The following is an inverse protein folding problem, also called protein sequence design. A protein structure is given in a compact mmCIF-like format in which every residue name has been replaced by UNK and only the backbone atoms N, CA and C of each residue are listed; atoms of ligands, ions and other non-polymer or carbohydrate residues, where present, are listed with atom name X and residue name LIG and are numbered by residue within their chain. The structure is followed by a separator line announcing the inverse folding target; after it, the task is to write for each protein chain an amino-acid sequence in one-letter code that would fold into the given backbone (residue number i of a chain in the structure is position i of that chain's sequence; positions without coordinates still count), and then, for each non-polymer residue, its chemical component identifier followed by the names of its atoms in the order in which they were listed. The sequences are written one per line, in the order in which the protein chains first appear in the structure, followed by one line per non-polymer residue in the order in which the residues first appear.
data_IF_566483048829
#
_entry.id   IF_566483048829
#
_cell.length_a   1.000
_cell.length_b   1.000
_cell.length_c   1.000
_cell.angle_alpha   90.00
_cell.angle_beta   90.00
_cell.angle_gamma   90.00
#
_symmetry.space_group_name_H-M   'P 1'
#
loop_
_entity.id
_entity.type
_entity.pdbx_description
1 polymer ?
#
# COMPACT_ATOMS: atom_id res chain seq x y z
N UNK A 1 38.65 35.42 13.92
CA UNK A 1 37.06 34.98 15.05
C UNK A 1 35.81 35.43 13.81
N UNK A 2 35.47 36.81 13.21
CA UNK A 2 34.81 37.18 12.47
C UNK A 2 34.73 35.82 11.01
N UNK A 3 35.81 35.63 10.44
CA UNK A 3 36.33 34.73 9.65
C UNK A 3 35.44 33.62 9.68
N UNK A 4 35.94 32.73 10.88
CA UNK A 4 35.11 31.87 11.10
C UNK A 4 33.85 31.15 11.82
N UNK A 5 33.04 32.84 12.11
CA UNK A 5 31.72 33.53 12.14
C UNK A 5 30.98 33.24 10.36
N UNK A 6 31.56 33.27 9.56
CA UNK A 6 31.00 33.53 8.00
C UNK A 6 31.15 32.06 7.26
N UNK A 7 32.20 31.27 7.66
CA UNK A 7 32.55 29.89 6.90
C UNK A 7 31.35 29.29 7.79
N UNK A 8 31.29 29.13 9.30
CA UNK A 8 30.05 28.36 9.92
C UNK A 8 28.78 28.86 9.35
N UNK A 9 28.42 30.30 9.31
CA UNK A 9 27.35 30.36 8.69
C UNK A 9 27.08 29.75 7.27
N UNK A 10 27.72 30.10 6.16
CA UNK A 10 28.30 29.56 4.96
C UNK A 10 27.72 27.74 5.02
N UNK A 11 28.72 27.20 5.83
CA UNK A 11 28.25 25.63 5.74
C UNK A 11 27.12 24.65 6.05
N UNK A 12 26.60 25.95 7.27
CA UNK A 12 25.27 25.80 7.53
C UNK A 12 23.92 25.81 6.79
N UNK A 13 24.45 27.03 5.90
CA UNK A 13 22.83 27.72 4.90
C UNK A 13 22.54 26.26 4.26
N UNK A 14 23.98 25.89 3.80
CA UNK A 14 23.89 25.07 2.76
C UNK A 14 23.85 23.31 3.05
N UNK A 15 23.45 22.28 4.22
CA UNK A 15 23.45 21.76 5.15
C UNK A 15 21.98 21.87 5.38
N UNK A 16 20.68 21.09 4.70
CA UNK A 16 19.77 20.30 4.94
C UNK A 16 19.97 19.71 6.25
N UNK A 17 18.15 19.71 6.94
CA UNK A 17 18.40 19.33 7.35
C UNK A 17 17.47 18.01 7.50
N UNK A 18 17.89 16.83 8.08
CA UNK A 18 16.61 15.87 8.01
C UNK A 18 16.51 15.43 9.74
N UNK A 19 15.51 15.31 9.88
CA UNK A 19 15.06 14.98 11.28
C UNK A 19 14.96 13.56 11.06
N UNK A 20 14.51 12.81 10.64
CA UNK A 20 14.56 11.33 10.65
C UNK A 20 15.50 10.74 9.31
N UNK A 21 16.17 10.11 9.94
CA UNK A 21 17.09 9.05 8.60
C UNK A 21 16.18 8.17 7.91
N UNK A 22 16.21 7.96 6.87
CA UNK A 22 15.32 6.82 6.17
C UNK A 22 16.18 5.52 6.41
N UNK A 23 15.21 4.88 7.25
CA UNK A 23 16.06 3.62 7.63
C UNK A 23 15.61 2.25 6.27
N UNK A 24 16.49 1.86 6.47
CA UNK A 24 16.04 0.37 5.59
C UNK A 24 15.19 -0.32 6.52
N UNK A 25 13.75 -1.05 5.37
CA UNK A 25 12.64 -0.93 6.30
C UNK A 25 13.11 -2.52 6.38
N UNK A 26 12.47 -2.84 7.35
CA UNK A 26 12.58 -4.60 8.04
C UNK A 26 11.38 -5.07 8.17
N UNK A 27 10.62 -3.80 8.29
CA UNK A 27 8.77 -4.59 8.17
C UNK A 27 7.93 -3.78 7.31
N UNK A 28 7.09 -4.62 6.76
CA UNK A 28 5.94 -3.47 5.66
C UNK A 28 4.51 -3.91 6.34
N UNK A 29 3.46 -3.12 6.19
CA UNK A 29 2.13 -3.33 6.19
C UNK A 29 1.79 -4.00 4.71
N UNK A 30 0.87 -5.03 4.94
CA UNK A 30 -0.02 -5.70 3.39
C UNK A 30 -1.10 -5.82 3.39
N UNK A 31 -1.99 -4.93 2.15
CA UNK A 31 -3.70 -5.10 2.43
C UNK A 31 -3.59 -5.82 0.90
N UNK A 32 -4.22 -6.92 0.61
CA UNK A 32 -4.80 -7.17 -0.37
C UNK A 32 -6.63 -7.03 -0.39
N UNK A 33 -6.77 -6.53 -1.49
CA UNK A 33 -7.92 -6.06 -2.40
C UNK A 33 -8.00 -7.00 -3.76
N UNK A 34 -9.57 -7.66 -3.73
CA UNK A 34 -9.85 -8.17 -5.01
C UNK A 34 -11.02 -7.39 -5.43
N UNK A 35 -11.22 -8.38 -6.35
CA UNK A 35 -12.61 -7.71 -7.54
C UNK A 35 -13.69 -9.01 -7.73
N UNK A 36 -15.19 -8.66 -6.74
CA UNK A 36 -15.96 -9.51 -6.87
C UNK A 36 -16.27 -10.06 -5.14
N UNK A 37 -17.49 -10.45 -5.26
CA UNK A 37 -17.75 -11.76 -3.97
C UNK A 37 -17.08 -12.57 -3.81
N UNK A 38 -16.32 -12.88 -2.75
CA UNK A 38 -15.74 -14.58 -2.67
C UNK A 38 -16.03 -14.61 -1.36
N UNK A 39 -16.34 -16.15 -1.44
CA UNK A 39 -16.88 -16.81 -0.03
C UNK A 39 -15.28 -16.68 0.99
N UNK A 40 -15.40 -17.25 1.93
CA UNK A 40 -14.18 -17.48 3.00
C UNK A 40 -13.18 -18.07 2.06
N UNK A 41 -13.64 -19.69 1.77
CA UNK A 41 -12.64 -20.54 1.23
C UNK A 41 -11.82 -19.81 0.23
N UNK A 42 -12.50 -19.03 -1.05
CA UNK A 42 -11.94 -18.41 -2.28
C UNK A 42 -11.09 -17.05 -1.56
N UNK A 43 -11.25 -16.32 -0.48
CA UNK A 43 -10.87 -15.50 0.26
C UNK A 43 -9.10 -15.88 0.77
N UNK A 44 -9.59 -17.33 1.37
CA UNK A 44 -8.33 -18.12 1.68
C UNK A 44 -7.39 -18.38 0.63
N UNK A 45 -7.82 -18.99 -0.32
CA UNK A 45 -7.01 -19.37 -1.44
C UNK A 45 -5.76 -18.04 -2.28
N UNK A 46 -6.19 -17.26 -2.12
CA UNK A 46 -6.21 -15.95 -2.74
C UNK A 46 -5.22 -15.54 -1.65
N UNK A 47 -5.56 -15.34 -0.42
CA UNK A 47 -4.23 -15.19 0.77
C UNK A 47 -3.30 -16.74 0.59
N UNK A 48 -3.23 -17.58 0.36
CA UNK A 48 -2.18 -18.63 0.37
C UNK A 48 -1.54 -18.52 -0.57
N UNK A 49 -1.54 -18.20 -2.09
CA UNK A 49 -1.28 -17.81 -3.53
C UNK A 49 -0.49 -16.66 -3.32
N UNK A 50 -0.29 -15.44 -2.26
CA UNK A 50 0.07 -14.23 -1.85
C UNK A 50 1.38 -14.28 -1.39
N UNK A 51 1.03 -15.51 -0.11
CA UNK A 51 1.89 -15.61 1.06
C UNK A 51 2.77 -16.96 0.22
N UNK A 52 2.82 -17.67 -0.36
CA UNK A 52 3.36 -18.72 -1.11
C UNK A 52 4.65 -18.01 -2.11
N UNK A 53 4.09 -16.37 -2.82
CA UNK A 53 5.24 -15.89 -3.88
C UNK A 53 5.79 -15.04 -2.42
N UNK A 54 5.28 -14.46 -1.68
CA UNK A 54 6.33 -13.56 -0.54
C UNK A 54 7.48 -14.56 -0.28
N UNK A 55 7.10 -15.70 0.48
CA UNK A 55 7.94 -16.62 0.89
C UNK A 55 9.24 -17.37 0.05
N UNK A 56 8.84 -17.13 -1.28
CA UNK A 56 10.09 -17.55 -2.41
C UNK A 56 11.27 -16.35 -2.64
N UNK A 57 10.26 -15.00 -2.11
CA UNK A 57 11.11 -13.86 -2.11
C UNK A 57 12.37 -13.98 -1.59
N UNK A 58 13.76 -13.79 -1.62
CA UNK A 58 15.15 -13.89 -1.16
C UNK A 58 14.98 -12.32 -0.41
N UNK A 59 15.48 -12.99 0.59
CA UNK A 59 15.47 -11.59 1.67
C UNK A 59 14.41 -11.60 2.77
N UNK A 60 13.10 -12.10 2.64
CA UNK A 60 12.20 -12.53 3.73
C UNK A 60 12.31 -13.85 4.61
N UNK A 61 11.72 -13.26 5.98
CA UNK A 61 11.58 -13.72 7.29
C UNK A 61 10.57 -14.26 8.02
N UNK A 62 10.04 -13.90 7.29
CA UNK A 62 8.44 -13.83 8.13
C UNK A 62 7.51 -12.90 7.53
N UNK A 63 6.44 -14.15 6.87
CA UNK A 63 5.08 -13.56 6.31
C UNK A 63 3.86 -14.02 6.84
N UNK A 64 3.11 -12.63 7.49
CA UNK A 64 1.86 -13.03 8.18
C UNK A 64 0.65 -11.95 7.37
N UNK A 65 -0.41 -13.45 6.87
CA UNK A 65 -1.33 -13.02 6.08
C UNK A 65 -2.35 -13.40 6.96
N UNK A 66 -3.67 -12.56 6.94
CA UNK A 66 -5.45 -12.83 7.50
C UNK A 66 -5.98 -12.68 6.44
N UNK A 67 -7.00 -13.96 6.09
CA UNK A 67 -8.19 -13.50 5.26
C UNK A 67 -9.37 -13.00 5.68
N UNK A 68 -9.92 -12.08 5.29
CA UNK A 68 -10.87 -11.13 6.01
C UNK A 68 -10.90 -9.67 5.99
N UNK A 69 -11.80 -9.17 6.12
CA UNK A 69 -11.61 -7.60 6.62
C UNK A 69 -11.93 -7.39 7.68
N UNK A 70 -11.27 -6.26 8.91
CA UNK A 70 -11.93 -5.97 9.95
C UNK A 70 -12.88 -4.96 10.28
N UNK A 71 -13.60 -5.05 11.23
CA UNK A 71 -14.85 -4.24 11.17
C UNK A 71 -14.66 -2.11 10.90
N UNK A 72 -13.24 -2.53 11.35
CA UNK A 72 -12.53 -0.66 11.65
C UNK A 72 -12.05 -0.35 10.56
N UNK A 73 -11.90 -1.51 8.68
CA UNK A 73 -11.51 -1.23 8.19
C UNK A 73 -12.36 -0.70 6.92
N UNK A 74 -12.66 0.23 6.53
CA UNK A 74 -13.67 0.32 5.52
C UNK A 74 -12.98 0.13 4.04
N UNK A 75 -13.51 -0.75 2.94
CA UNK A 75 -13.53 -0.68 2.11
C UNK A 75 -13.92 -2.94 1.58
N UNK A 76 -15.06 -2.16 1.15
CA UNK A 76 -15.45 -3.35 0.35
C UNK A 76 -14.89 -4.72 -0.57
N UNK A 77 -13.88 -3.80 -1.09
CA UNK A 77 -12.96 -4.72 -2.01
C UNK A 77 -11.48 -5.72 -1.12
N UNK A 78 -11.56 -5.26 0.20
CA UNK A 78 -10.21 -5.78 1.19
C UNK A 78 -10.95 -7.31 1.43
N UNK A 79 -10.20 -8.30 0.99
CA UNK A 79 -10.02 -9.58 1.40
C UNK A 79 -9.18 -10.14 2.23
N UNK A 80 -8.49 -9.23 2.42
CA UNK A 80 -7.38 -9.93 3.91
C UNK A 80 -5.58 -8.55 3.65
N UNK A 81 -4.85 -9.35 4.63
CA UNK A 81 -3.52 -8.21 4.72
C UNK A 81 -2.95 -8.78 6.26
N UNK A 82 -1.74 -8.38 6.29
CA UNK A 82 -1.14 -8.56 7.51
C UNK A 82 0.07 -7.71 7.55
N UNK A 83 1.23 -8.38 7.83
CA UNK A 83 2.25 -7.72 8.16
C UNK A 83 3.27 -8.56 7.82
N UNK A 84 4.78 -8.26 7.15
CA UNK A 84 5.68 -9.19 6.08
C UNK A 84 7.06 -8.61 7.13
N UNK A 85 7.81 -9.41 7.76
CA UNK A 85 9.68 -8.90 7.73
C UNK A 85 10.19 -9.74 7.36
N UNK A 86 11.17 -8.50 6.85
CA UNK A 86 12.46 -8.79 5.74
C UNK A 86 13.62 -9.47 7.32
N UNK A 87 14.90 -10.00 6.39
CA UNK A 87 16.28 -10.05 7.40
C UNK A 87 16.43 -8.66 7.55
N UNK A 88 17.21 -8.75 8.20
CA UNK A 88 18.36 -7.44 8.57
C UNK A 88 19.19 -7.14 7.92
N UNK A 89 19.75 -5.73 7.53
CA UNK A 89 20.86 -5.74 6.69
C UNK A 89 21.69 -6.33 7.00
N UNK A 90 22.15 -6.98 8.47
CA UNK A 90 23.26 -7.60 8.75
C UNK A 90 23.16 -9.18 8.03
N UNK A 91 21.92 -9.44 8.12
CA UNK A 91 21.82 -11.12 7.29
C UNK A 91 21.80 -11.37 5.97
N UNK A 92 21.53 -10.08 5.18
CA UNK A 92 21.21 -9.52 3.89
C UNK A 92 21.94 -8.84 3.39
N UNK A 93 22.53 -9.31 1.89
CA UNK A 93 23.09 -8.15 1.01
C UNK A 93 22.06 -7.19 0.23
N UNK A 94 21.03 -7.77 0.32
CA UNK A 94 19.90 -7.01 -0.34
C UNK A 94 18.68 -6.27 0.81
N UNK A 95 18.87 -4.63 0.26
CA UNK A 95 18.32 -3.63 0.98
C UNK A 95 16.59 -4.18 0.97
N UNK A 96 16.29 -3.23 2.04
CA UNK A 96 14.65 -3.81 2.46
C UNK A 96 13.63 -3.05 1.17
N UNK A 97 14.77 -1.78 1.10
CA UNK A 97 13.75 -1.14 -0.17
C UNK A 97 13.64 -2.35 -1.57
N UNK A 98 15.03 -2.86 -1.73
CA UNK A 98 15.11 -3.54 -2.75
C UNK A 98 13.94 -5.19 -2.72
N UNK A 99 13.86 -5.50 -2.02
CA UNK A 99 12.98 -6.80 -1.46
C UNK A 99 11.81 -6.21 -1.74
N UNK A 100 11.38 -5.05 -1.03
CA UNK A 100 9.70 -4.59 -1.58
C UNK A 100 9.24 -4.62 -2.86
N UNK A 101 10.20 -4.11 -3.71
CA UNK A 101 10.59 -4.00 -5.29
C UNK A 101 9.75 -5.60 -5.96
N UNK A 102 10.98 -6.56 -5.63
CA UNK A 102 10.94 -8.09 -5.43
C UNK A 102 9.27 -8.53 -5.43
N UNK A 103 8.78 -8.07 -4.10
CA UNK A 103 7.85 -8.65 -3.76
C UNK A 103 6.68 -7.95 -4.52
N UNK A 104 6.83 -6.97 -4.96
CA UNK A 104 5.70 -5.99 -5.95
C UNK A 104 5.69 -6.77 -7.40
N UNK A 105 6.79 -7.70 -7.72
CA UNK A 105 7.07 -7.81 -9.20
C UNK A 105 6.90 -9.80 -8.85
N UNK A 106 6.68 -9.75 -8.07
CA UNK A 106 6.35 -11.53 -7.13
C UNK A 106 4.88 -11.31 -7.45
N UNK A 107 3.94 -10.47 -7.63
CA UNK A 107 2.58 -10.43 -7.76
C UNK A 107 1.88 -9.53 -8.87
N UNK A 108 3.04 -8.94 -9.81
CA UNK A 108 2.24 -8.40 -10.47
C UNK A 108 1.26 -9.50 -11.44
N UNK A 109 1.41 -10.12 -11.48
CA UNK A 109 0.76 -11.19 -12.62
C UNK A 109 -0.86 -12.04 -11.92
N UNK A 110 -1.23 -11.08 -11.09
CA UNK A 110 -2.10 -11.66 -10.31
C UNK A 110 -3.57 -10.96 -10.61
N UNK A 111 -4.61 -11.73 -11.50
CA UNK A 111 -5.30 -10.61 -11.94
C UNK A 111 -6.89 -10.52 -11.23
N UNK A 112 -6.97 -9.30 -11.57
CA UNK A 112 -8.05 -9.10 -10.24
C UNK A 112 -7.61 -9.00 -9.49
N UNK A 113 -6.68 -9.26 -8.58
CA UNK A 113 -5.98 -8.89 -6.97
C UNK A 113 -4.99 -7.74 -7.42
N UNK A 114 -5.15 -7.17 -6.02
CA UNK A 114 -4.13 -5.89 -5.89
C UNK A 114 -3.83 -6.00 -4.82
N UNK A 115 -2.33 -5.76 -4.47
CA UNK A 115 -1.47 -6.14 -3.41
C UNK A 115 -1.02 -4.63 -2.92
N UNK A 116 -1.36 -4.45 -1.98
CA UNK A 116 -0.24 -3.19 -1.14
C UNK A 116 0.53 -3.08 -0.26
N UNK A 117 1.88 -2.74 -0.48
CA UNK A 117 2.66 -2.81 0.41
C UNK A 117 3.39 -1.28 0.82
N UNK A 118 2.98 -1.38 2.28
CA UNK A 118 4.00 -0.04 2.85
C UNK A 118 4.53 -0.57 3.40
N UNK A 119 5.60 0.05 3.66
CA UNK A 119 7.38 -0.05 4.04
C UNK A 119 7.16 0.93 5.56
N UNK A 120 7.34 0.18 6.78
CA UNK A 120 7.34 0.48 8.16
C UNK A 120 8.83 1.07 7.71
N UNK A 121 9.25 2.47 7.61
CA UNK A 121 10.91 3.54 7.44
C UNK A 121 10.66 4.16 8.50
N UNK A 122 10.28 3.36 9.72
CA UNK A 122 10.94 4.04 11.47
C UNK A 122 10.79 5.23 11.74
N UNK A 123 9.24 6.00 11.23
CA UNK A 123 9.80 7.32 11.89
C UNK A 123 7.89 7.31 12.58
N UNK A 124 7.67 8.66 13.14
CA UNK A 124 6.13 8.72 13.02
C UNK A 124 5.33 8.77 11.94
N UNK A 125 4.32 7.55 12.04
CA UNK A 125 3.94 7.31 10.77
C UNK A 125 3.08 8.45 10.26
N UNK A 126 3.87 8.87 9.46
CA UNK A 126 3.14 10.09 8.68
C UNK A 126 2.36 9.13 7.42
N UNK A 127 0.71 8.47 7.27
CA UNK A 127 0.17 7.68 6.84
C UNK A 127 0.49 8.14 5.39
N UNK A 128 0.54 9.06 4.58
CA UNK A 128 1.24 9.39 3.51
C UNK A 128 1.77 11.10 3.18
N UNK A 129 2.77 11.30 3.03
CA UNK A 129 3.42 12.73 2.76
C UNK A 129 2.72 13.70 2.06
N UNK A 130 1.96 12.97 0.93
CA UNK A 130 0.82 13.61 0.52
C UNK A 130 -0.47 13.03 0.42
N UNK A 131 -2.00 13.94 0.96
CA UNK A 131 -2.96 12.85 1.41
C UNK A 131 -4.37 14.41 0.25
N UNK A 132 -4.82 13.68 -0.04
CA UNK A 132 -5.33 14.21 -0.91
C UNK A 132 -7.28 13.67 -1.21
N UNK A 133 -7.79 14.77 -0.15
CA UNK A 133 -9.33 14.48 -0.19
C UNK A 133 -10.05 15.41 -1.02
N UNK A 134 -11.11 14.36 -1.76
CA UNK A 134 -11.91 14.59 -2.55
C UNK A 134 -13.28 14.47 -2.27
N UNK A 135 -14.14 15.79 -2.53
CA UNK A 135 -15.35 16.02 -2.07
C UNK A 135 -16.58 16.18 -3.19
N UNK A 136 -17.17 15.94 -3.50
CA UNK A 136 -18.32 15.56 -4.50
C UNK A 136 -20.06 15.97 -3.76
N UNK A 137 -20.59 16.01 -4.80
CA UNK A 137 -22.21 16.14 -4.15
C UNK A 137 -22.63 14.29 -4.61
N UNK A 138 -22.09 13.96 -5.59
CA UNK A 138 -22.48 12.34 -5.34
C UNK A 138 -21.71 11.58 -5.66
N UNK A 139 -21.63 10.33 -5.46
CA UNK A 139 -20.43 9.08 -5.27
C UNK A 139 -19.51 9.25 -6.88
N UNK A 140 -21.19 9.09 -7.67
CA UNK A 140 -19.71 8.80 -9.55
C UNK A 140 -19.07 10.41 -9.58
N UNK A 141 -19.56 11.39 -9.12
CA UNK A 141 -18.80 12.40 -9.37
C UNK A 141 -16.79 12.76 -8.71
N UNK A 142 -17.32 12.08 -7.67
CA UNK A 142 -15.77 11.41 -6.65
C UNK A 142 -15.35 10.70 -7.15
N UNK A 143 -15.63 9.62 -7.79
CA UNK A 143 -15.11 8.27 -8.24
C UNK A 143 -14.62 8.78 -9.74
N UNK A 144 -14.97 9.52 -10.45
CA UNK A 144 -14.82 10.03 -11.82
C UNK A 144 -13.57 10.67 -11.62
N UNK A 145 -13.60 11.94 -10.28
CA UNK A 145 -12.41 12.78 -10.50
C UNK A 145 -11.30 11.96 -9.68
N UNK A 146 -11.41 10.94 -8.56
CA UNK A 146 -9.97 10.00 -8.08
C UNK A 146 -9.61 9.87 -9.49
N UNK A 147 -10.45 8.97 -10.09
CA UNK A 147 -9.96 8.07 -11.50
C UNK A 147 -9.28 9.02 -12.50
N UNK A 148 -9.62 10.38 -12.12
CA UNK A 148 -8.59 11.13 -13.32
C UNK A 148 -7.33 11.34 -12.56
N UNK A 149 -7.19 11.70 -11.50
CA UNK A 149 -6.23 12.03 -10.61
C UNK A 149 -5.60 10.93 -10.59
N UNK A 150 -5.80 9.79 -10.15
CA UNK A 150 -4.87 8.60 -9.56
C UNK A 150 -4.14 8.09 -11.44
N UNK A 151 -4.56 8.10 -12.48
CA UNK A 151 -4.68 8.21 -13.55
C UNK A 151 -3.39 9.01 -14.12
N UNK A 152 -3.59 10.93 -13.57
CA UNK A 152 -2.61 11.58 -14.06
C UNK A 152 -1.53 11.68 -13.18
N UNK A 153 -1.30 10.93 -11.92
CA UNK A 153 -0.51 11.15 -10.75
C UNK A 153 0.72 9.47 -11.25
N UNK A 154 -0.20 8.99 -12.01
CA UNK A 154 0.48 7.27 -12.36
C UNK A 154 1.28 7.74 -13.78
N UNK A 155 0.71 8.36 -14.63
CA UNK A 155 1.34 9.00 -15.90
C UNK A 155 2.15 9.86 -15.60
N UNK A 156 2.02 11.09 -14.55
CA UNK A 156 3.23 12.20 -15.24
C UNK A 156 4.27 12.13 -13.96
N UNK A 157 3.86 11.64 -12.84
CA UNK A 157 4.39 11.96 -11.44
C UNK A 157 5.14 10.62 -11.10
N UNK A 158 6.34 10.40 -12.13
CA UNK A 158 7.45 9.43 -11.55
C UNK A 158 8.46 9.31 -10.55
N UNK A 159 7.87 10.73 -9.88
CA UNK A 159 8.47 10.53 -8.25
C UNK A 159 8.01 9.92 -7.15
N UNK A 160 6.59 9.54 -7.71
CA UNK A 160 5.71 8.78 -7.01
C UNK A 160 5.59 7.34 -6.23
N UNK A 161 6.62 6.61 -5.65
CA UNK A 161 6.25 5.57 -5.64
C UNK A 161 5.24 4.66 -5.56
N UNK A 162 4.68 4.61 -4.30
CA UNK A 162 3.14 4.50 -4.12
C UNK A 162 1.98 5.37 -4.55
N UNK A 163 1.00 5.21 -4.75
CA UNK A 163 -0.37 6.06 -4.82
C UNK A 163 -1.30 4.81 -4.32
N UNK A 164 -2.19 5.44 -3.73
CA UNK A 164 -2.97 4.47 -2.75
C UNK A 164 -4.29 5.64 -2.97
N UNK A 165 -5.86 4.54 -3.03
CA UNK A 165 -7.00 5.32 -3.33
C UNK A 165 -7.50 4.46 -2.25
N UNK A 166 -8.30 5.31 -1.32
CA UNK A 166 -9.41 4.79 -0.99
C UNK A 166 -10.91 4.36 -1.65
N UNK A 167 -10.71 4.39 -2.95
CA UNK A 167 -11.98 4.28 -3.80
C UNK A 167 -12.06 2.60 -3.87
N UNK A 168 -13.14 1.86 -3.68
CA UNK A 168 -13.68 1.01 -3.73
C UNK A 168 -13.74 0.29 -5.16
N UNK A 169 -13.61 -0.77 -5.53
CA UNK A 169 -13.60 -1.88 -6.87
C UNK A 169 -15.12 -1.76 -7.00
N UNK A 170 -15.21 -1.71 -7.90
CA UNK A 170 -17.09 -2.13 -8.55
C UNK A 170 -17.42 -3.88 -8.54
N UNK A 171 -17.68 -3.80 -7.06
CA UNK A 171 -18.71 -5.45 -7.07
C UNK A 171 -20.00 -5.70 -7.26
N UNK A 172 -20.00 -6.85 -7.93
CA UNK A 172 -21.20 -7.22 -8.24
C UNK A 172 -22.37 -7.03 -7.18
N UNK A 173 -23.13 -6.55 -7.11
CA UNK A 173 -24.12 -6.94 -6.14
C UNK A 173 -25.43 -6.84 -6.76
N UNK A 174 -26.01 -8.74 -5.85
CA UNK A 174 -27.09 -9.20 -6.36
C UNK A 174 -28.54 -8.18 -5.30
N UNK A 175 -29.21 -7.81 -5.81
CA UNK A 175 -30.66 -7.46 -5.97
C UNK A 175 -31.40 -8.65 -5.79
N UNK A 176 -32.06 -9.34 -4.46
CA UNK A 176 -33.22 -9.79 -4.58
C UNK A 176 -34.41 -9.05 -4.52
N UNK A 177 -35.31 -8.92 -5.43
CA UNK A 177 -36.50 -8.41 -5.49
C UNK A 177 -38.07 -9.30 -5.51
N UNK A 178 -38.51 -8.88 -4.30
CA UNK A 178 -39.79 -10.21 -3.63
C UNK A 178 -40.94 -9.54 -4.24
N UNK A 179 -41.37 -10.30 -5.09
CA UNK A 179 -42.94 -9.61 -5.84
C UNK A 179 -44.01 -10.37 -5.03
N UNK A 180 -43.84 -9.11 -3.97
CA UNK A 180 -45.30 -9.56 -2.70
C UNK A 180 -46.33 -9.68 -3.30
N UNK A 181 -46.95 -9.50 -4.49
CA UNK A 181 -48.27 -9.89 -4.75
C UNK A 181 -48.15 -11.18 -5.85
N UNK A 182 -47.33 -11.89 -5.68
CA UNK A 182 -47.05 -13.64 -6.10
C UNK A 182 -47.31 -14.32 -5.00
N UNK A 183 -46.25 -13.90 -3.99
CA UNK A 183 -46.09 -14.66 -2.33
C UNK A 183 -47.37 -14.52 -1.80
#
# INVERSE_FOLDING_TARGET
SVLLIIIMSYSISGMGTIYFAIVDPIQANVTIKARGNFSALETKEIIEDVEERFLEVEGMKNVYLRSGSEWWQSGSDRVGGGFIETLEPSQTKISGFEIMDLLKESIKDLPGITVEIEADEGGPSFDSPIELDIYGDTEEQVNEAVTKIENYMRNNMTDLNNIFSSKAYPSVEWSVEVDKQKA
#
